data_IF_994827732248
#
_entry.id   IF_994827732248
#
_cell.length_a   1.000
_cell.length_b   1.000
_cell.length_c   1.000
_cell.angle_alpha   90.00
_cell.angle_beta   90.00
_cell.angle_gamma   90.00
#
_symmetry.space_group_name_H-M   'P 1'
#
loop_
_entity.id
_entity.type
_entity.pdbx_description
1 polymer ?
#
# COMPACT_ATOMS: atom_id res chain seq x y z
N UNK A 1 -21.71 -2.83 -29.13
CA UNK A 1 -20.62 -3.51 -28.24
C UNK A 1 -21.08 -4.61 -27.03
N UNK A 2 -20.81 -6.13 -27.46
CA UNK A 2 -20.74 -6.96 -27.12
C UNK A 2 -20.03 -7.12 -25.54
N UNK A 3 -20.75 -7.53 -24.76
CA UNK A 3 -20.30 -7.50 -23.11
C UNK A 3 -19.81 -8.84 -22.89
N UNK A 4 -18.75 -9.19 -23.16
CA UNK A 4 -18.05 -10.67 -22.61
C UNK A 4 -18.42 -10.80 -21.01
N UNK A 5 -18.58 -11.82 -20.23
CA UNK A 5 -19.00 -12.55 -19.42
C UNK A 5 -17.96 -12.38 -18.55
N UNK A 6 -17.18 -11.82 -16.56
CA UNK A 6 -15.50 -12.71 -16.62
C UNK A 6 -15.53 -13.57 -17.07
N UNK A 7 -16.43 -14.54 -16.78
CA UNK A 7 -15.90 -16.26 -17.15
C UNK A 7 -15.29 -16.47 -18.62
N UNK A 8 -15.90 -16.02 -19.27
CA UNK A 8 -15.38 -15.95 -20.93
C UNK A 8 -13.73 -15.22 -21.36
N UNK A 9 -13.36 -14.64 -20.26
CA UNK A 9 -12.30 -13.60 -20.31
C UNK A 9 -10.97 -14.33 -19.51
N UNK A 10 -11.27 -14.74 -18.04
CA UNK A 10 -10.53 -15.43 -17.49
C UNK A 10 -9.34 -16.13 -17.86
N UNK A 11 -9.24 -17.28 -18.63
CA UNK A 11 -8.33 -18.04 -19.17
C UNK A 11 -7.37 -17.00 -20.47
N UNK A 12 -7.95 -16.01 -20.83
CA UNK A 12 -7.07 -15.23 -21.90
C UNK A 12 -6.06 -14.07 -20.56
N UNK A 13 -6.25 -13.66 -19.45
CA UNK A 13 -5.60 -12.81 -18.65
C UNK A 13 -3.99 -13.40 -18.18
N UNK A 14 -2.82 -12.98 -18.09
CA UNK A 14 -1.89 -13.49 -17.19
C UNK A 14 -1.88 -13.51 -15.77
N UNK A 15 -1.70 -14.21 -15.60
CA UNK A 15 -2.07 -14.93 -13.95
C UNK A 15 -1.70 -14.01 -13.13
N UNK A 16 -2.09 -13.23 -12.24
CA UNK A 16 -1.96 -12.41 -11.06
C UNK A 16 -1.12 -12.91 -10.34
N UNK A 17 0.41 -12.65 -10.22
CA UNK A 17 1.47 -12.75 -8.84
C UNK A 17 1.42 -12.17 -8.01
N UNK A 18 0.81 -13.12 -6.47
CA UNK A 18 1.07 -12.36 -5.06
C UNK A 18 2.22 -12.64 -4.76
N UNK A 19 3.02 -11.55 -3.78
CA UNK A 19 4.52 -11.83 -3.71
C UNK A 19 4.31 -11.33 -2.25
N UNK A 20 4.85 -11.78 -1.02
CA UNK A 20 5.09 -11.06 0.18
C UNK A 20 6.64 -10.59 0.22
N UNK A 21 6.90 -9.75 0.26
CA UNK A 21 8.35 -9.24 0.22
C UNK A 21 8.07 -8.97 1.92
N UNK A 22 9.45 -9.41 2.49
CA UNK A 22 10.26 -9.18 3.48
C UNK A 22 11.17 -8.04 3.67
N UNK A 23 11.33 -7.21 4.17
CA UNK A 23 11.77 -5.41 4.23
C UNK A 23 13.10 -5.77 5.59
N UNK A 24 13.91 -6.00 4.46
CA UNK A 24 15.30 -6.28 5.20
C UNK A 24 16.04 -5.05 6.05
N UNK A 25 15.21 -3.93 5.27
CA UNK A 25 16.04 -2.94 5.42
C UNK A 25 16.62 -1.81 7.10
N UNK A 26 17.10 -1.25 7.24
CA UNK A 26 17.73 -0.67 8.71
C UNK A 26 16.77 0.49 8.87
N UNK A 27 15.95 1.44 7.92
CA UNK A 27 15.45 1.84 8.39
C UNK A 27 13.93 1.81 9.26
N UNK A 28 13.57 0.14 9.32
CA UNK A 28 12.52 0.26 10.04
C UNK A 28 12.95 0.14 11.80
N UNK A 29 14.40 0.18 12.29
CA UNK A 29 14.95 0.67 13.55
C UNK A 29 14.60 1.84 14.02
N UNK A 30 14.68 2.75 12.99
CA UNK A 30 14.13 4.30 13.63
C UNK A 30 13.34 4.48 14.25
N UNK A 31 12.12 4.11 14.57
CA UNK A 31 10.94 4.19 15.17
C UNK A 31 10.72 2.62 16.01
N UNK A 32 11.66 1.42 16.26
CA UNK A 32 11.35 0.25 16.62
C UNK A 32 10.90 0.65 18.22
N UNK A 33 11.74 1.35 19.19
CA UNK A 33 11.43 1.78 20.64
C UNK A 33 9.76 1.68 20.49
N UNK A 34 8.90 2.51 19.92
CA UNK A 34 7.50 2.82 20.04
C UNK A 34 6.77 1.80 20.07
N UNK A 35 7.19 1.08 18.63
CA UNK A 35 6.65 0.05 18.18
C UNK A 35 6.82 -1.48 19.52
N UNK A 36 8.09 -1.27 19.57
CA UNK A 36 8.14 -2.50 20.43
C UNK A 36 6.95 -2.03 21.97
N UNK A 37 7.12 -1.21 22.61
CA UNK A 37 6.46 -0.09 23.56
C UNK A 37 5.13 -0.39 23.18
N UNK A 38 3.96 -0.47 21.96
CA UNK A 38 3.06 -0.91 21.54
C UNK A 38 2.58 -2.12 21.77
N UNK A 39 3.84 -2.63 21.00
CA UNK A 39 3.80 -4.53 20.80
C UNK A 39 3.62 -4.78 22.52
N UNK A 40 4.13 -4.66 23.37
CA UNK A 40 4.36 -4.87 24.75
C UNK A 40 3.09 -4.45 25.51
N UNK A 41 2.23 -3.16 25.17
CA UNK A 41 1.28 -3.09 25.74
C UNK A 41 -0.15 -3.46 25.31
N UNK A 42 -0.19 -3.75 24.18
CA UNK A 42 -1.09 -4.84 23.63
C UNK A 42 -0.58 -6.37 24.07
N UNK A 43 -0.12 -6.90 24.29
CA UNK A 43 0.25 -8.22 24.71
C UNK A 43 -0.11 -8.18 26.62
N UNK A 44 0.55 -7.29 27.08
CA UNK A 44 -0.09 -6.84 28.36
C UNK A 44 -1.54 -6.36 28.68
N UNK A 45 -2.30 -6.25 27.51
CA UNK A 45 -3.64 -5.71 28.10
C UNK A 45 -4.76 -6.83 27.97
N UNK A 46 -5.56 -7.04 29.43
CA UNK A 46 -6.00 -7.85 30.06
C UNK A 46 -7.61 -8.14 29.44
N UNK A 47 -8.30 -7.22 29.07
CA UNK A 47 -9.69 -6.73 28.77
C UNK A 47 -9.66 -6.70 27.28
N UNK A 48 -11.02 -6.80 26.57
CA UNK A 48 -11.09 -6.60 25.23
C UNK A 48 -11.16 -5.41 24.65
N UNK A 49 -11.47 -4.63 25.48
CA UNK A 49 -11.60 -2.47 25.34
C UNK A 49 -10.33 -2.14 25.42
N UNK A 50 -9.85 -2.46 26.29
CA UNK A 50 -7.90 -1.70 26.14
C UNK A 50 -7.46 -2.79 25.10
N UNK A 51 -7.58 -3.94 24.78
CA UNK A 51 -6.77 -4.59 23.87
C UNK A 51 -7.32 -4.28 22.55
N UNK A 52 -8.36 -3.94 22.26
CA UNK A 52 -8.87 -3.07 21.13
C UNK A 52 -8.07 -1.78 20.29
N UNK A 53 -7.67 -0.67 21.80
CA UNK A 53 -7.27 0.16 21.69
C UNK A 53 -6.25 -0.19 21.36
N UNK A 54 -5.30 -0.71 22.25
CA UNK A 54 -3.96 -1.27 21.98
C UNK A 54 -3.06 -1.41 20.53
N UNK A 55 -4.14 -2.69 20.45
CA UNK A 55 -4.06 -2.90 18.85
C UNK A 55 -4.11 -1.74 17.74
N UNK A 56 -5.11 -1.04 17.95
CA UNK A 56 -5.19 0.52 17.19
C UNK A 56 -3.75 0.82 17.19
N UNK A 57 -3.26 1.09 18.39
CA UNK A 57 -2.23 2.21 18.33
C UNK A 57 -0.63 1.52 17.82
N UNK A 58 -0.63 -0.15 18.29
CA UNK A 58 -0.45 -0.99 17.53
C UNK A 58 0.35 -1.18 16.08
N UNK A 59 -0.72 -1.06 15.09
CA UNK A 59 -1.23 -1.16 14.00
C UNK A 59 -0.71 0.59 13.53
N UNK A 60 -0.57 0.98 13.84
CA UNK A 60 -0.22 2.68 13.65
C UNK A 60 0.96 2.72 13.40
N UNK A 61 1.63 2.27 14.60
CA UNK A 61 3.20 2.52 14.86
C UNK A 61 4.14 1.59 13.62
N UNK A 62 2.80 0.23 13.38
CA UNK A 62 3.53 -0.45 12.59
C UNK A 62 3.68 -0.23 11.07
N UNK A 63 2.68 0.65 10.80
CA UNK A 63 2.80 1.43 9.55
C UNK A 63 4.03 2.76 9.27
N UNK A 64 3.95 3.00 10.52
CA UNK A 64 5.14 4.17 10.67
C UNK A 64 6.68 3.68 10.73
N UNK A 65 6.79 2.38 11.27
CA UNK A 65 7.50 1.80 11.24
C UNK A 65 8.17 0.92 9.51
N UNK A 66 7.31 0.94 8.78
CA UNK A 66 7.88 0.24 7.71
C UNK A 66 7.50 1.19 6.51
N UNK A 67 6.23 2.64 6.61
CA UNK A 67 6.44 3.32 5.45
C UNK A 67 7.94 3.68 4.69
N UNK A 68 8.90 4.25 5.24
CA UNK A 68 10.29 4.34 4.78
C UNK A 68 10.58 3.22 4.05
N UNK A 69 11.12 2.21 4.34
CA UNK A 69 11.86 0.85 3.89
C UNK A 69 10.52 0.66 2.95
N UNK A 70 9.41 0.87 3.05
CA UNK A 70 8.31 0.21 1.52
C UNK A 70 8.90 1.20 0.60
N UNK A 71 8.88 3.03 0.90
CA UNK A 71 9.41 3.34 -0.26
C UNK A 71 10.46 3.38 -0.92
N UNK A 72 11.35 2.89 0.10
CA UNK A 72 12.40 2.40 -0.76
C UNK A 72 12.62 1.55 -1.44
N UNK A 73 12.02 0.00 -0.92
CA UNK A 73 11.81 -0.88 -1.66
C UNK A 73 11.21 -0.76 -2.93
N UNK A 74 10.31 0.36 -3.29
CA UNK A 74 9.53 0.42 -3.96
C UNK A 74 10.52 1.10 -5.14
N UNK A 75 11.58 2.16 -4.59
CA UNK A 75 12.01 2.79 -5.40
C UNK A 75 12.84 1.96 -5.77
N UNK A 76 13.59 1.23 -5.00
CA UNK A 76 15.30 0.74 -5.59
C UNK A 76 14.77 -0.31 -6.45
N UNK A 77 13.35 -1.54 -6.26
CA UNK A 77 13.00 -2.33 -7.82
C UNK A 77 12.55 -1.71 -8.68
N UNK A 78 11.43 -0.84 -8.65
CA UNK A 78 11.07 -0.25 -10.06
C UNK A 78 11.46 1.17 -10.74
N UNK A 79 12.27 1.54 -9.82
CA UNK A 79 12.59 2.57 -10.71
C UNK A 79 13.89 2.66 -10.15
N UNK A 80 14.91 2.20 -10.70
CA UNK A 80 16.69 2.24 -10.62
C UNK A 80 16.62 2.64 -11.93
N UNK A 81 18.13 2.98 -12.00
CA UNK A 81 18.38 3.50 -13.64
C UNK A 81 18.84 2.84 -14.15
N UNK A 82 17.72 2.73 -15.33
CA UNK A 82 17.39 1.98 -16.31
C UNK A 82 16.36 0.97 -16.27
N UNK A 83 15.82 1.04 -15.28
CA UNK A 83 14.34 0.32 -15.31
C UNK A 83 13.29 0.65 -16.49
N UNK A 84 12.87 -0.92 -16.44
CA UNK A 84 11.82 -0.28 -17.77
C UNK A 84 10.42 0.70 -17.28
N UNK A 85 9.81 1.68 -18.07
CA UNK A 85 8.64 2.40 -17.33
C UNK A 85 8.24 1.65 -16.66
N UNK A 86 7.13 1.85 -15.41
CA UNK A 86 6.56 1.16 -14.90
C UNK A 86 5.16 1.86 -14.05
N UNK A 87 3.64 1.50 -13.91
CA UNK A 87 2.90 2.40 -13.71
C UNK A 87 2.61 1.51 -12.12
N UNK A 88 3.07 1.96 -10.78
CA UNK A 88 2.78 1.65 -9.63
C UNK A 88 1.58 2.41 -8.62
N UNK A 89 0.48 1.38 -8.07
CA UNK A 89 -0.14 1.75 -7.15
C UNK A 89 0.47 1.24 -5.79
N UNK A 90 0.09 2.27 -4.89
CA UNK A 90 0.46 1.81 -3.29
C UNK A 90 -0.37 2.32 -2.96
N UNK A 91 -1.08 1.18 -1.98
CA UNK A 91 -1.94 1.41 -0.51
C UNK A 91 -1.46 1.37 0.53
N UNK A 92 -2.19 2.61 1.36
CA UNK A 92 -1.76 2.44 2.95
C UNK A 92 -3.12 2.84 3.42
N UNK A 93 -3.56 2.68 4.78
CA UNK A 93 -4.42 3.02 5.68
C UNK A 93 -4.40 4.40 6.25
N UNK A 94 -2.97 4.07 7.17
CA UNK A 94 -3.30 5.50 7.57
C UNK A 94 -2.60 6.46 7.11
N UNK A 95 -3.03 7.96 7.09
CA UNK A 95 -2.77 9.36 6.57
C UNK A 95 -1.16 9.47 6.55
N UNK A 96 -0.58 9.31 7.34
CA UNK A 96 0.86 9.47 7.93
C UNK A 96 1.39 8.86 7.02
N UNK A 97 1.28 7.21 6.63
CA UNK A 97 1.76 6.48 5.87
C UNK A 97 1.94 7.05 4.56
N UNK A 98 0.79 7.37 3.85
CA UNK A 98 0.45 8.27 2.48
C UNK A 98 1.55 9.18 2.55
N UNK A 99 1.14 10.08 3.07
CA UNK A 99 2.48 11.31 3.49
C UNK A 99 3.75 11.00 3.20
N UNK A 100 4.38 10.44 4.29
CA UNK A 100 5.82 9.06 4.33
C UNK A 100 5.88 8.85 2.84
N UNK A 101 5.30 8.05 2.35
CA UNK A 101 5.45 7.60 1.14
C UNK A 101 5.11 9.28 -0.26
N UNK A 102 4.49 9.40 -0.10
CA UNK A 102 4.34 10.63 -1.04
C UNK A 102 5.96 11.56 -1.27
N UNK A 103 6.11 11.79 0.10
CA UNK A 103 7.66 12.44 0.68
C UNK A 103 8.45 12.06 -0.43
N UNK A 104 8.77 10.58 0.57
CA UNK A 104 10.08 9.77 -0.50
C UNK A 104 10.09 9.48 -2.17
N UNK A 105 8.78 9.43 -2.52
CA UNK A 105 8.27 9.00 -4.23
C UNK A 105 8.98 10.98 -4.82
N UNK A 106 8.71 12.28 -4.03
CA UNK A 106 8.94 13.32 -4.52
C UNK A 106 10.59 13.52 -4.40
N UNK A 107 11.03 13.06 -3.30
CA UNK A 107 12.90 13.45 -3.21
C UNK A 107 13.33 12.64 -4.20
N UNK A 108 12.29 11.45 -5.11
CA UNK A 108 13.66 10.21 -5.95
C UNK A 108 12.70 11.20 -7.13
N UNK A 109 12.49 12.59 -7.73
CA UNK A 109 11.75 12.96 -8.48
C UNK A 109 10.91 12.67 -9.50
N UNK A 110 9.74 11.51 -8.77
CA UNK A 110 8.92 10.93 -9.18
C UNK A 110 7.46 11.78 -9.36
N UNK A 111 7.29 11.70 -10.26
CA UNK A 111 5.40 12.49 -10.40
C UNK A 111 4.47 11.17 -9.93
N UNK A 112 3.75 11.69 -9.31
CA UNK A 112 3.15 10.96 -8.32
C UNK A 112 1.01 11.62 -8.39
N UNK A 113 0.47 11.18 -8.02
CA UNK A 113 -0.80 11.43 -8.16
C UNK A 113 -1.30 10.36 -5.98
N UNK A 114 -2.13 11.69 -5.52
CA UNK A 114 -2.75 10.78 -4.41
C UNK A 114 -4.16 10.76 -4.34
N UNK A 115 -4.88 10.05 -3.79
CA UNK A 115 -5.87 9.73 -3.30
C UNK A 115 -6.61 8.81 -2.22
N UNK A 116 -7.02 9.77 -1.73
CA UNK A 116 -7.52 9.40 0.02
C UNK A 116 -9.50 9.70 0.11
N UNK A 117 -9.42 9.27 1.59
CA UNK A 117 -11.26 9.47 1.92
C UNK A 117 -11.81 11.19 1.65
N UNK A 118 -10.13 11.95 1.97
CA UNK A 118 -10.60 13.49 1.95
C UNK A 118 -10.69 14.20 0.43
N UNK A 119 -10.43 13.22 -0.86
CA UNK A 119 -10.34 13.41 -1.87
C UNK A 119 -11.62 13.87 -2.81
N UNK A 120 -12.01 15.00 -2.94
CA UNK A 120 -13.43 15.63 -3.84
C UNK A 120 -13.47 14.52 -4.75
N UNK A 121 -14.93 14.04 -4.99
CA UNK A 121 -15.04 13.43 -6.39
C UNK A 121 -14.74 13.63 -7.47
N UNK A 122 -14.69 15.44 -7.80
CA UNK A 122 -14.16 15.83 -8.95
C UNK A 122 -13.43 15.78 -9.20
N UNK A 123 -12.36 15.78 -8.25
CA UNK A 123 -10.82 15.93 -8.17
C UNK A 123 -10.79 14.68 -8.45
N UNK A 124 -11.03 13.53 -8.03
CA UNK A 124 -10.44 11.84 -8.14
C UNK A 124 -10.51 11.35 -9.26
N UNK A 125 -11.23 11.85 -10.24
CA UNK A 125 -11.42 11.73 -11.53
C UNK A 125 -10.51 12.41 -12.63
N UNK A 126 -9.99 13.45 -11.86
CA UNK A 126 -9.12 14.22 -12.32
C UNK A 126 -8.17 13.67 -12.49
N UNK A 127 -7.58 13.16 -11.21
CA UNK A 127 -6.70 12.61 -10.87
C UNK A 127 -6.08 11.12 -11.26
N UNK A 128 -7.27 10.63 -11.42
CA UNK A 128 -7.36 8.99 -11.87
C UNK A 128 -7.27 9.26 -13.46
N UNK A 129 -7.61 10.20 -13.99
CA UNK A 129 -7.65 10.29 -15.61
C UNK A 129 -6.32 11.00 -15.77
N UNK A 130 -5.52 11.72 -15.11
CA UNK A 130 -3.75 12.29 -15.31
C UNK A 130 -2.87 11.19 -15.01
N UNK A 131 -3.46 9.87 -13.73
CA UNK A 131 -2.33 8.75 -13.87
C UNK A 131 -2.64 7.67 -15.22
N UNK A 132 -3.98 7.46 -15.83
CA UNK A 132 -4.12 6.80 -16.89
C UNK A 132 -3.74 6.98 -18.01
N UNK A 133 -3.81 8.49 -18.55
CA UNK A 133 -3.55 9.18 -19.82
C UNK A 133 -1.51 9.65 -19.61
N UNK A 134 -1.63 10.04 -18.41
CA UNK A 134 -0.23 11.07 -18.27
C UNK A 134 1.27 9.78 -17.85
N UNK A 135 1.80 9.57 -19.08
CA UNK A 135 3.33 8.84 -18.93
C UNK A 135 4.18 8.78 -17.86
N UNK A 136 4.59 10.66 -17.72
CA UNK A 136 5.05 11.07 -16.59
C UNK A 136 4.69 10.61 -15.06
N UNK A 137 3.46 10.13 -14.80
CA UNK A 137 2.98 10.25 -14.16
C UNK A 137 2.85 8.69 -13.49
N UNK A 138 4.36 8.02 -12.93
CA UNK A 138 3.97 6.73 -12.80
C UNK A 138 3.77 5.64 -11.14
N UNK A 139 3.39 7.23 -10.31
CA UNK A 139 3.00 6.58 -9.00
C UNK A 139 1.47 6.77 -8.68
N UNK A 140 0.76 6.37 -7.85
CA UNK A 140 -0.39 6.26 -7.16
C UNK A 140 -0.36 6.26 -5.78
N UNK A 141 -0.68 6.92 -4.99
CA UNK A 141 -0.38 6.71 -3.20
C UNK A 141 -2.24 6.63 -3.26
N UNK A 142 -2.47 5.71 -2.87
CA UNK A 142 -3.97 5.71 -2.47
C UNK A 142 -4.54 4.78 -0.79
N UNK A 143 -5.42 5.64 -0.53
CA UNK A 143 -5.67 4.96 0.86
C UNK A 143 -6.72 3.71 0.29
N UNK A 144 -6.46 2.54 1.47
CA UNK A 144 -7.28 1.19 1.34
C UNK A 144 -8.33 1.78 1.53
N UNK A 145 -9.19 2.87 1.97
CA UNK A 145 -10.63 3.22 1.99
C UNK A 145 -10.92 3.99 0.58
N UNK A 146 -10.28 4.22 -0.41
CA UNK A 146 -10.71 4.75 -1.33
C UNK A 146 -10.41 3.74 -2.61
N UNK A 147 -10.05 2.47 -2.31
CA UNK A 147 -10.37 1.41 -3.28
C UNK A 147 -11.79 0.74 -2.97
N UNK A 148 -12.55 1.07 -2.01
CA UNK A 148 -13.73 0.63 -1.96
C UNK A 148 -15.02 1.81 -2.77
N UNK A 149 -14.42 2.21 -3.25
CA UNK A 149 -15.05 4.10 -3.73
C UNK A 149 -15.13 3.61 -5.61
N UNK A 150 -14.62 2.49 -5.79
CA UNK A 150 -14.48 2.18 -7.28
C UNK A 150 -13.49 2.98 -8.72
N UNK A 151 -12.54 3.37 -7.74
CA UNK A 151 -11.34 4.10 -8.85
C UNK A 151 -10.71 2.97 -9.38
N UNK A 152 -11.10 3.14 -10.69
CA UNK A 152 -10.79 2.43 -11.98
C UNK A 152 -9.35 2.30 -12.39
N UNK A 153 -8.20 2.47 -12.45
CA UNK A 153 -6.68 2.43 -12.23
C UNK A 153 -6.00 1.31 -13.18
N UNK A 154 -6.27 1.34 -14.43
CA UNK A 154 -5.71 0.14 -15.30
C UNK A 154 -4.84 0.39 -16.20
N UNK A 155 -3.98 1.59 -16.00
CA UNK A 155 -3.13 1.35 -16.54
C UNK A 155 -1.55 0.95 -15.16
N UNK A 156 -2.02 0.57 -14.39
CA UNK A 156 -1.26 0.20 -13.60
C UNK A 156 -0.37 -1.63 -13.59
N UNK A 157 0.78 -2.00 -13.89
CA UNK A 157 0.78 -3.57 -13.99
C UNK A 157 1.70 -3.57 -12.48
N UNK A 158 1.42 -2.65 -11.41
CA UNK A 158 2.20 -3.35 -10.08
C UNK A 158 1.54 -2.79 -9.01
N UNK A 159 1.18 -3.05 -7.86
CA UNK A 159 0.31 -2.82 -6.91
C UNK A 159 1.04 -3.38 -5.75
N UNK A 160 1.10 -2.54 -4.63
CA UNK A 160 1.83 -2.84 -3.61
C UNK A 160 1.05 -2.11 -2.42
N UNK A 161 0.69 -3.19 -1.33
CA UNK A 161 -0.16 -2.70 -0.20
C UNK A 161 1.26 -2.62 1.00
N UNK A 162 1.30 -0.84 1.34
CA UNK A 162 2.13 -0.63 2.17
C UNK A 162 1.62 -1.24 3.65
N UNK A 163 0.46 -0.64 3.58
CA UNK A 163 0.04 -1.33 5.12
C UNK A 163 -1.55 -2.72 4.63
N UNK A 164 -1.71 -3.59 5.11
CA UNK A 164 -3.16 -4.34 5.24
C UNK A 164 -4.02 -4.22 6.31
N UNK A 165 -4.97 -4.08 5.84
CA UNK A 165 -6.41 -3.91 6.62
C UNK A 165 -6.34 -4.68 7.77
N UNK A 166 -6.75 -4.30 9.03
CA UNK A 166 -6.69 -5.21 10.17
C UNK A 166 -7.77 -6.02 10.24
N UNK A 167 -9.06 -6.35 9.52
CA UNK A 167 -9.45 -7.04 9.41
C UNK A 167 -8.99 -8.78 8.75
N UNK A 168 -9.38 -9.22 9.42
CA UNK A 168 -8.57 -11.36 9.29
C UNK A 168 -9.60 -11.86 8.33
N UNK A 169 -10.90 -11.35 7.99
CA UNK A 169 -12.25 -11.72 7.55
C UNK A 169 -11.82 -11.57 5.80
N UNK A 170 -10.71 -10.40 5.70
CA UNK A 170 -10.87 -9.96 4.22
C UNK A 170 -9.45 -10.30 3.67
N UNK A 171 -8.30 -10.69 4.19
CA UNK A 171 -7.30 -11.08 3.93
C UNK A 171 -6.79 -12.34 4.61
N UNK A 172 -6.69 -13.46 3.43
CA UNK A 172 -6.01 -15.25 4.21
C UNK A 172 -4.84 -15.26 4.68
N UNK A 173 -5.12 -15.68 6.01
CA UNK A 173 -3.80 -15.92 6.86
C UNK A 173 -2.83 -15.66 7.13
N UNK A 174 -2.47 -14.41 7.55
CA UNK A 174 -1.53 -14.02 7.99
C UNK A 174 -0.97 -13.74 9.61
N UNK A 175 -0.58 -14.18 9.97
CA UNK A 175 -0.53 -13.95 11.63
C UNK A 175 0.25 -12.48 11.91
N UNK A 176 -0.37 -11.84 12.76
CA UNK A 176 -0.10 -9.97 13.03
C UNK A 176 1.04 -10.14 13.63
N UNK A 177 2.02 -10.92 13.93
CA UNK A 177 3.57 -10.68 14.30
C UNK A 177 4.40 -11.00 13.11
N UNK A 178 3.57 -10.96 11.67
CA UNK A 178 4.65 -11.00 10.20
C UNK A 178 4.15 -9.63 9.68
N UNK A 179 3.62 -9.06 10.04
CA UNK A 179 3.16 -7.39 9.66
C UNK A 179 4.11 -6.33 9.91
N UNK A 180 4.73 -6.97 10.93
CA UNK A 180 6.08 -5.39 10.98
C UNK A 180 6.73 -5.43 9.81
N UNK A 181 7.13 -6.82 8.95
CA UNK A 181 8.40 -6.90 8.40
C UNK A 181 7.50 -7.10 6.76
N UNK A 182 6.59 -7.24 6.67
CA UNK A 182 6.01 -7.70 5.21
C UNK A 182 5.12 -6.38 4.62
N UNK A 183 5.57 -6.22 3.50
CA UNK A 183 4.84 -5.77 2.56
C UNK A 183 4.48 -6.69 1.14
N UNK A 184 3.13 -6.37 0.93
CA UNK A 184 2.85 -7.40 0.08
C UNK A 184 2.55 -6.72 -1.45
N UNK A 185 3.37 -7.04 -2.24
CA UNK A 185 3.11 -6.94 -3.73
C UNK A 185 2.31 -7.43 -4.70
N UNK A 186 1.28 -7.00 -5.25
CA UNK A 186 0.71 -8.07 -6.46
C UNK A 186 1.15 -7.46 -7.79
N UNK A 187 1.67 -8.06 -8.70
CA UNK A 187 2.06 -7.91 -9.77
C UNK A 187 0.64 -8.55 -11.15
N UNK A 188 0.65 -7.33 -11.74
CA UNK A 188 -0.81 -7.22 -12.42
C UNK A 188 0.23 -7.55 -14.29
N UNK A 189 0.22 -8.57 -15.05
CA UNK A 189 0.70 -8.66 -15.92
C UNK A 189 -0.75 -8.94 -17.07
#
# INVERSE_FOLDING_TARGET
MLRRLKNDVLNDLPMKKREVVNLTDDSIYTNISKLREAKAAYSGAKDNDTKHQRLVEYYYETGIAKAKSVARYIIDHYFYDGAPKKKVLIFAHHQVVLDMISIDVAKKGLRSIRIDGTTASRLRDEQCRLFQENDDVMVAVLSITAAGIGVTLTAASVVVFAELHWNPGVSTTVNIDLYCQICEVIRIF
#
